data_IF_745669954932
#
_entry.id   IF_745669954932
#
_cell.length_a   1.000
_cell.length_b   1.000
_cell.length_c   1.000
_cell.angle_alpha   90.00
_cell.angle_beta   90.00
_cell.angle_gamma   90.00
#
_symmetry.space_group_name_H-M   'P 1'
#
loop_
_entity.id
_entity.type
_entity.pdbx_description
1 polymer ?
#
# COMPACT_ATOMS: atom_id res chain seq x y z
N UNK A 1 -15.74 -39.81 -58.53
CA UNK A 1 -15.58 -38.54 -57.91
C UNK A 1 -15.93 -37.93 -56.30
N UNK A 2 -15.57 -38.46 -55.70
CA UNK A 2 -15.62 -38.41 -54.35
C UNK A 2 -14.79 -38.50 -53.53
N UNK A 3 -13.62 -38.38 -54.13
CA UNK A 3 -12.04 -38.45 -52.77
C UNK A 3 -11.56 -36.50 -52.88
N UNK A 4 -11.76 -36.08 -53.57
CA UNK A 4 -11.80 -34.47 -53.47
C UNK A 4 -12.54 -33.56 -52.31
N UNK A 5 -13.58 -34.10 -51.56
CA UNK A 5 -14.47 -33.55 -51.11
C UNK A 5 -13.82 -33.21 -49.42
N UNK A 6 -13.33 -34.86 -49.18
CA UNK A 6 -12.57 -35.25 -47.43
C UNK A 6 -11.58 -34.27 -47.51
N UNK A 7 -10.89 -34.02 -48.39
CA UNK A 7 -9.33 -33.32 -48.14
C UNK A 7 -9.47 -32.05 -47.43
N UNK A 8 -10.35 -31.27 -48.35
CA UNK A 8 -10.85 -29.82 -48.30
C UNK A 8 -11.59 -29.39 -46.23
N UNK A 9 -12.69 -30.96 -46.09
CA UNK A 9 -12.87 -30.63 -44.64
C UNK A 9 -12.04 -30.83 -43.76
N UNK A 10 -11.22 -31.64 -43.82
CA UNK A 10 -9.99 -32.02 -42.77
C UNK A 10 -9.20 -30.52 -42.35
N UNK A 11 -9.05 -29.76 -43.57
CA UNK A 11 -7.75 -28.68 -43.90
C UNK A 11 -8.81 -27.65 -42.95
N UNK A 12 -10.16 -27.22 -43.51
CA UNK A 12 -10.89 -26.34 -42.60
C UNK A 12 -10.76 -26.25 -40.91
N UNK A 13 -10.74 -27.96 -40.77
CA UNK A 13 -11.00 -28.32 -39.31
C UNK A 13 -9.61 -28.09 -38.50
N UNK A 14 -8.39 -28.26 -39.22
CA UNK A 14 -7.28 -27.62 -38.78
C UNK A 14 -6.64 -26.51 -39.05
N UNK A 15 -7.20 -25.96 -39.69
CA UNK A 15 -7.14 -24.62 -39.64
C UNK A 15 -8.14 -23.33 -38.35
N UNK A 16 -9.17 -24.35 -38.13
CA UNK A 16 -9.90 -23.52 -37.24
C UNK A 16 -9.50 -23.86 -35.53
N UNK A 17 -8.46 -24.98 -35.71
CA UNK A 17 -8.32 -25.28 -34.73
C UNK A 17 -6.83 -24.46 -33.87
N UNK A 18 -6.14 -24.19 -35.18
CA UNK A 18 -4.45 -23.64 -34.92
C UNK A 18 -5.17 -21.65 -34.34
N UNK A 19 -6.40 -21.12 -34.81
CA UNK A 19 -6.56 -20.29 -34.07
C UNK A 19 -7.33 -19.94 -33.14
N UNK A 20 -7.91 -21.09 -32.24
CA UNK A 20 -7.78 -20.96 -30.96
C UNK A 20 -6.89 -21.66 -30.43
N UNK A 21 -5.64 -22.04 -30.60
CA UNK A 21 -4.77 -21.78 -30.10
C UNK A 21 -3.99 -20.84 -29.34
N UNK A 22 -3.90 -19.41 -29.92
CA UNK A 22 -3.42 -17.96 -30.35
C UNK A 22 -4.04 -17.09 -29.11
N UNK A 23 -4.92 -17.50 -28.69
CA UNK A 23 -5.64 -16.87 -27.51
C UNK A 23 -5.49 -16.76 -26.50
N UNK A 24 -4.41 -17.83 -26.30
CA UNK A 24 -3.71 -17.75 -24.44
C UNK A 24 -2.91 -17.11 -24.44
N UNK A 25 -2.59 -15.83 -24.84
CA UNK A 25 -2.12 -14.47 -23.91
C UNK A 25 -2.80 -14.05 -22.46
N UNK A 26 -2.52 -15.12 -21.67
CA UNK A 26 -2.96 -14.51 -20.24
C UNK A 26 -2.03 -13.67 -20.07
N UNK A 27 -2.03 -12.17 -19.57
CA UNK A 27 -1.00 -11.45 -18.89
C UNK A 27 -0.59 -11.92 -17.81
N UNK A 28 0.66 -12.18 -17.21
CA UNK A 28 1.00 -12.88 -16.09
C UNK A 28 0.94 -12.08 -15.48
N UNK A 29 0.55 -12.48 -13.93
CA UNK A 29 0.29 -11.43 -13.27
C UNK A 29 1.75 -10.89 -12.46
N UNK A 30 1.90 -9.42 -12.83
CA UNK A 30 3.45 -9.43 -11.84
C UNK A 30 3.98 -9.91 -10.56
N UNK A 31 4.87 -10.35 -10.41
CA UNK A 31 5.31 -10.77 -9.18
C UNK A 31 5.73 -10.23 -8.23
N UNK A 32 6.27 -8.92 -8.50
CA UNK A 32 6.74 -7.85 -7.63
C UNK A 32 5.67 -7.21 -6.79
N UNK A 33 6.18 -6.70 -5.84
CA UNK A 33 5.26 -6.25 -4.60
C UNK A 33 5.37 -4.93 -4.57
N UNK A 34 4.30 -3.82 -4.39
CA UNK A 34 4.31 -2.24 -3.90
C UNK A 34 3.80 -2.21 -2.71
N UNK A 35 4.40 -1.43 -1.96
CA UNK A 35 4.16 -0.85 -0.63
C UNK A 35 4.16 0.32 -0.50
N UNK A 36 2.83 0.95 -0.28
CA UNK A 36 3.06 2.11 0.83
C UNK A 36 2.69 2.54 1.62
N UNK A 37 3.61 3.29 2.68
CA UNK A 37 4.19 3.49 4.10
C UNK A 37 3.32 4.55 4.18
N UNK A 38 2.45 5.09 5.35
CA UNK A 38 1.72 5.96 5.61
C UNK A 38 2.29 6.12 7.48
N UNK A 39 3.15 7.18 7.88
CA UNK A 39 3.27 7.46 8.89
C UNK A 39 2.91 8.91 9.45
N UNK A 40 2.13 8.68 10.42
CA UNK A 40 1.53 9.76 11.54
C UNK A 40 2.58 10.34 11.89
N UNK A 41 2.15 11.65 12.02
CA UNK A 41 3.35 13.17 12.36
C UNK A 41 2.77 13.47 13.24
N UNK A 42 1.50 13.45 13.46
CA UNK A 42 0.55 14.64 14.35
C UNK A 42 1.01 14.48 15.83
N UNK A 43 0.85 15.46 16.39
CA UNK A 43 1.04 15.88 17.96
C UNK A 43 0.81 15.00 18.73
N UNK A 44 -0.16 14.16 18.95
CA UNK A 44 -0.38 12.99 19.74
C UNK A 44 0.42 11.65 19.17
N UNK A 45 0.39 11.04 18.34
CA UNK A 45 1.45 10.06 17.60
C UNK A 45 2.99 10.75 17.44
N UNK A 46 3.15 12.02 17.23
CA UNK A 46 4.90 12.15 16.88
C UNK A 46 6.29 11.49 17.82
N UNK A 47 5.57 11.17 19.16
CA UNK A 47 6.46 10.51 20.00
C UNK A 47 6.82 8.54 19.45
N UNK A 48 6.06 7.89 18.94
CA UNK A 48 6.11 6.91 18.09
C UNK A 48 6.63 7.07 16.88
N UNK A 49 7.23 7.96 16.49
CA UNK A 49 7.76 8.19 14.97
C UNK A 49 9.04 7.60 14.76
N UNK A 50 9.53 7.53 16.19
CA UNK A 50 10.69 6.18 16.05
C UNK A 50 10.85 5.24 15.77
N UNK A 51 9.34 4.90 16.46
CA UNK A 51 9.18 3.15 15.82
C UNK A 51 8.58 2.83 14.22
N UNK A 52 8.34 3.61 13.19
CA UNK A 52 8.21 3.31 12.24
C UNK A 52 9.09 3.06 11.26
N UNK A 53 10.52 3.56 11.74
CA UNK A 53 11.75 3.41 10.98
C UNK A 53 12.26 1.87 11.05
N UNK A 54 11.65 1.11 12.22
CA UNK A 54 12.24 -0.58 12.27
C UNK A 54 10.93 -0.90 11.39
N UNK A 55 10.43 -0.30 10.93
CA UNK A 55 9.19 -1.07 10.40
C UNK A 55 9.81 -1.15 8.71
N UNK A 56 9.59 0.03 8.69
CA UNK A 56 10.59 0.59 7.13
C UNK A 56 11.81 -0.26 6.77
N UNK A 57 12.69 -0.27 8.08
CA UNK A 57 13.72 -1.11 7.92
C UNK A 57 13.71 -2.87 7.97
N UNK A 58 12.32 -3.09 8.25
CA UNK A 58 12.01 -4.63 7.94
C UNK A 58 11.56 -4.86 6.65
N UNK A 59 10.68 -3.95 6.06
CA UNK A 59 10.20 -3.42 4.49
C UNK A 59 10.90 -3.82 3.56
N UNK A 60 12.01 -2.49 3.80
CA UNK A 60 13.30 -3.13 2.80
C UNK A 60 14.38 -4.06 2.95
N UNK A 61 14.14 -4.57 3.76
CA UNK A 61 14.65 -6.12 4.23
C UNK A 61 14.17 -7.64 3.89
N UNK A 62 12.84 -6.79 3.49
CA UNK A 62 12.08 -8.19 2.39
C UNK A 62 11.65 -7.89 1.23
N UNK A 63 11.44 -6.54 0.74
CA UNK A 63 11.39 -6.23 -0.88
C UNK A 63 12.53 -6.46 -1.64
N UNK A 64 12.15 -7.20 -2.52
CA UNK A 64 13.01 -8.15 -3.92
C UNK A 64 13.96 -6.55 -4.66
N UNK A 65 14.20 -6.72 -5.83
CA UNK A 65 14.75 -6.61 -6.76
C UNK A 65 12.98 -6.48 -7.72
N UNK A 66 13.29 -5.11 -8.20
CA UNK A 66 11.50 -4.82 -9.24
C UNK A 66 10.82 -4.25 -8.26
N UNK A 67 10.39 -4.75 -6.75
CA UNK A 67 9.47 -4.17 -6.17
C UNK A 67 9.70 -2.22 -6.00
N UNK A 68 8.48 -2.33 -5.40
CA UNK A 68 8.26 -0.61 -5.26
C UNK A 68 7.96 -0.44 -3.70
N UNK A 69 8.61 0.49 -3.66
CA UNK A 69 8.05 1.39 -2.22
C UNK A 69 7.89 2.90 -2.35
N UNK A 70 6.92 3.58 -1.41
CA UNK A 70 6.93 4.83 -1.07
C UNK A 70 6.75 4.67 0.39
N UNK A 71 6.86 6.17 1.31
CA UNK A 71 7.03 6.00 2.56
C UNK A 71 6.21 7.64 2.07
N UNK A 72 5.35 7.76 3.39
CA UNK A 72 4.39 9.06 3.10
C UNK A 72 4.55 9.72 4.73
N UNK A 73 4.45 10.82 4.96
CA UNK A 73 3.73 11.72 5.98
C UNK A 73 2.09 11.72 6.00
N UNK A 74 1.58 11.59 7.54
CA UNK A 74 0.00 11.66 7.19
C UNK A 74 0.24 13.42 7.79
N UNK A 75 -0.39 14.03 7.48
CA UNK A 75 -0.61 16.03 7.94
C UNK A 75 -1.50 16.10 7.45
N UNK A 76 -2.14 17.53 7.41
CA UNK A 76 -2.86 18.11 6.99
C UNK A 76 -2.90 18.09 5.55
N UNK A 77 -4.63 17.50 4.74
CA UNK A 77 -4.53 17.22 3.02
C UNK A 77 -3.40 16.43 2.38
N UNK A 78 -3.75 15.45 3.09
CA UNK A 78 -2.49 14.34 2.80
C UNK A 78 -2.17 13.42 1.57
N UNK A 79 -3.36 14.06 0.44
CA UNK A 79 -3.40 13.83 -0.92
C UNK A 79 -2.84 14.75 -1.43
N UNK A 80 -1.37 14.83 -1.73
CA UNK A 80 -0.41 15.81 -2.08
C UNK A 80 0.82 14.83 -2.34
N UNK A 81 1.92 14.91 -3.34
CA UNK A 81 3.00 14.46 -3.08
C UNK A 81 4.20 15.24 -2.56
N UNK A 82 3.60 16.27 -2.13
CA UNK A 82 4.71 17.37 -0.87
C UNK A 82 4.80 16.45 0.49
N UNK A 83 3.86 15.53 0.78
CA UNK A 83 3.92 14.49 1.59
C UNK A 83 4.54 13.11 1.57
N UNK A 84 5.51 12.91 0.56
CA UNK A 84 6.03 11.67 0.15
C UNK A 84 7.64 11.78 0.53
N UNK A 85 7.71 11.48 1.69
CA UNK A 85 9.23 11.58 2.11
C UNK A 85 9.92 10.81 0.83
N UNK A 86 9.66 9.37 0.55
CA UNK A 86 10.84 8.47 -0.26
C UNK A 86 10.36 7.52 -1.21
N UNK A 87 10.20 8.05 -2.35
CA UNK A 87 9.90 6.55 -3.17
C UNK A 87 10.57 6.21 -4.41
N UNK A 88 10.57 4.80 -4.47
CA UNK A 88 11.59 4.18 -5.60
C UNK A 88 11.12 2.93 -5.58
N UNK A 89 11.08 2.54 -7.09
CA UNK A 89 11.30 0.80 -7.78
C UNK A 89 12.68 0.36 -7.83
N UNK A 90 12.86 -0.48 -7.11
CA UNK A 90 13.87 -0.69 -6.70
C UNK A 90 14.42 -1.69 -8.27
N UNK A 91 16.01 -1.66 -8.73
CA UNK A 91 16.23 -1.99 -9.84
C UNK A 91 15.94 -3.30 -9.96
N UNK A 92 16.01 -4.40 -11.77
CA UNK A 92 16.10 -5.56 -11.08
C UNK A 92 17.68 -6.07 -10.71
N UNK A 93 18.91 -5.80 -10.73
CA UNK A 93 19.97 -6.24 -9.91
C UNK A 93 20.32 -6.07 -8.93
N UNK A 94 20.51 -7.41 -8.20
CA UNK A 94 20.38 -7.04 -6.64
C UNK A 94 21.11 -6.32 -5.75
N UNK A 95 22.82 -5.85 -6.33
CA UNK A 95 23.84 -4.97 -6.54
C UNK A 95 23.14 -3.41 -5.92
N UNK A 96 22.29 -2.81 -7.34
CA UNK A 96 21.80 -1.91 -7.37
C UNK A 96 20.39 -1.61 -6.69
N UNK A 97 19.95 -2.45 -6.46
CA UNK A 97 18.68 -2.41 -5.48
C UNK A 97 19.16 -2.23 -3.95
N UNK A 98 20.22 -2.67 -3.65
CA UNK A 98 20.77 -2.85 -2.14
C UNK A 98 21.22 -1.34 -1.72
N UNK A 99 22.08 -0.69 -3.08
CA UNK A 99 22.41 0.86 -2.87
C UNK A 99 21.61 1.31 -2.64
N UNK A 100 20.33 1.43 -3.52
CA UNK A 100 19.09 1.82 -3.46
C UNK A 100 18.05 1.99 -2.39
N UNK A 101 17.91 0.54 -1.69
CA UNK A 101 17.36 0.41 -0.20
C UNK A 101 18.12 1.59 0.72
N UNK A 102 19.73 1.04 0.85
CA UNK A 102 19.84 2.12 1.82
C UNK A 102 19.95 3.62 1.78
N UNK A 103 20.19 4.02 0.66
CA UNK A 103 20.03 5.61 0.28
C UNK A 103 18.72 5.98 0.71
N UNK A 104 17.87 5.29 0.39
CA UNK A 104 15.92 4.88 0.80
C UNK A 104 16.23 5.31 2.12
N UNK A 105 16.50 4.15 2.83
CA UNK A 105 16.40 4.25 4.49
C UNK A 105 17.04 5.63 4.73
N UNK A 106 18.23 5.89 4.40
CA UNK A 106 18.56 6.95 5.25
C UNK A 106 18.26 8.26 4.63
N UNK A 107 17.11 8.51 3.69
CA UNK A 107 16.10 9.68 3.76
C UNK A 107 15.26 9.85 4.30
N UNK A 108 14.82 8.23 4.37
CA UNK A 108 13.28 8.37 5.95
C UNK A 108 14.19 8.18 7.73
N UNK A 109 15.49 8.08 7.38
CA UNK A 109 16.02 8.70 8.88
C UNK A 109 16.42 9.80 9.11
N UNK A 110 16.86 10.59 8.33
CA UNK A 110 17.09 12.37 7.69
C UNK A 110 15.48 12.77 8.27
N UNK A 111 14.30 12.12 7.84
CA UNK A 111 12.66 12.84 8.04
C UNK A 111 12.52 12.18 9.23
N UNK A 112 12.62 11.33 9.80
CA UNK A 112 12.42 10.87 11.10
C UNK A 112 13.18 12.02 12.62
N UNK A 113 14.33 12.07 11.98
CA UNK A 113 15.28 13.18 12.91
C UNK A 113 14.52 14.78 12.82
N UNK A 114 14.35 15.14 11.66
CA UNK A 114 13.84 16.43 11.05
C UNK A 114 12.41 16.85 11.32
N UNK A 115 11.35 15.53 11.46
CA UNK A 115 10.12 16.01 11.88
C UNK A 115 9.77 16.83 12.58
N UNK A 116 8.98 17.78 12.70
CA UNK A 116 7.85 18.31 13.31
C UNK A 116 6.65 17.42 13.47
N UNK A 117 5.89 17.98 14.64
CA UNK A 117 4.44 17.59 14.65
C UNK A 117 3.21 18.04 13.49
N UNK A 118 2.77 17.12 12.88
CA UNK A 118 1.41 17.80 11.81
C UNK A 118 0.59 18.32 13.11
N UNK A 119 -0.60 19.39 12.85
CA UNK A 119 -1.30 20.05 13.30
C UNK A 119 -2.83 19.33 13.43
N UNK A 120 -2.88 17.93 12.18
CA UNK A 120 -3.97 17.32 11.82
C UNK A 120 -3.76 16.33 11.05
N UNK A 121 -4.28 15.43 10.81
CA UNK A 121 -4.39 13.79 10.60
C UNK A 121 -5.36 13.45 9.37
N UNK A 122 -5.17 13.77 8.29
CA UNK A 122 -5.67 13.50 6.84
C UNK A 122 -5.32 11.76 6.66
N UNK A 123 -6.10 10.67 7.08
CA UNK A 123 -5.51 9.30 6.63
C UNK A 123 -6.17 9.43 5.41
N UNK A 124 -7.86 9.91 5.30
CA UNK A 124 -8.05 9.11 4.16
C UNK A 124 -7.64 9.96 3.29
N UNK A 125 -6.66 11.08 3.06
CA UNK A 125 -5.99 11.54 1.77
C UNK A 125 -4.72 10.92 1.63
N UNK A 126 -3.91 10.47 2.61
CA UNK A 126 -2.79 9.61 2.35
C UNK A 126 -3.23 8.08 2.09
N UNK A 127 -4.33 7.38 1.84
CA UNK A 127 -4.99 6.72 1.68
C UNK A 127 -5.18 6.75 0.08
N UNK A 128 -5.79 7.79 -0.87
CA UNK A 128 -6.41 8.13 -1.91
C UNK A 128 -4.35 8.29 -2.73
N UNK A 129 -3.74 9.33 -2.04
CA UNK A 129 -2.45 8.60 -2.56
C UNK A 129 -1.74 7.44 -2.59
N UNK A 130 -2.02 6.68 -1.32
CA UNK A 130 -1.67 5.10 -1.86
C UNK A 130 -2.03 4.32 -2.54
N UNK A 131 -3.00 4.35 -3.08
CA UNK A 131 -3.98 3.54 -3.25
C UNK A 131 -3.78 4.36 -5.29
N UNK A 132 -3.21 5.90 -5.80
CA UNK A 132 -2.88 6.18 -6.92
C UNK A 132 -1.15 5.49 -7.30
N UNK A 133 -0.71 5.59 -6.18
CA UNK A 133 0.66 5.14 -6.35
C UNK A 133 0.99 3.73 -6.77
N UNK A 134 0.44 2.56 -6.06
CA UNK A 134 0.27 1.44 -6.17
C UNK A 134 -0.36 0.99 -7.53
N UNK A 135 -2.03 2.08 -7.78
CA UNK A 135 -2.24 1.76 -9.34
C UNK A 135 -0.98 1.93 -10.15
N UNK A 136 -0.39 2.97 -10.18
CA UNK A 136 0.72 3.23 -11.63
C UNK A 136 1.48 2.37 -11.36
N UNK A 137 2.26 1.77 -9.85
CA UNK A 137 3.41 0.85 -10.02
C UNK A 137 2.79 -0.73 -10.65
N UNK A 138 1.54 -0.84 -10.73
CA UNK A 138 0.67 -1.85 -11.29
C UNK A 138 1.63 -3.26 -10.78
N UNK A 139 1.41 -3.38 -9.46
CA UNK A 139 2.52 -4.48 -8.91
C UNK A 139 1.65 -5.72 -8.34
N UNK A 140 1.93 -7.08 -8.12
CA UNK A 140 1.64 -8.14 -8.06
C UNK A 140 0.28 -8.37 -6.78
N UNK A 141 1.49 -7.61 -5.82
CA UNK A 141 1.11 -7.33 -4.61
C UNK A 141 0.86 -6.18 -4.39
N UNK A 142 -0.16 -5.56 -3.41
CA UNK A 142 -0.55 -4.36 -3.30
C UNK A 142 -0.41 -4.13 -1.80
N UNK A 143 0.12 -3.58 -1.02
CA UNK A 143 -0.08 -3.28 0.61
C UNK A 143 0.00 -1.57 0.90
N UNK A 144 -0.49 -1.31 1.55
CA UNK A 144 -1.12 -0.10 2.15
C UNK A 144 -0.45 -0.46 3.85
N UNK A 145 0.68 0.02 4.63
CA UNK A 145 0.84 0.54 6.09
C UNK A 145 0.67 1.36 6.75
N UNK A 146 -0.20 2.11 7.97
CA UNK A 146 -0.62 2.83 8.35
C UNK A 146 -0.06 2.73 9.93
N UNK A 147 1.23 3.70 9.76
CA UNK A 147 1.95 3.70 10.82
C UNK A 147 0.94 4.80 12.08
N UNK A 148 -0.31 4.77 12.76
CA UNK A 148 -0.85 5.98 13.25
C UNK A 148 -2.09 5.31 14.33
N UNK A 149 -2.30 5.91 15.35
CA UNK A 149 -3.55 5.71 16.50
C UNK A 149 -5.12 5.30 15.28
N UNK A 150 -4.90 5.59 14.32
CA UNK A 150 -6.16 5.31 13.68
C UNK A 150 -7.27 7.10 13.74
N UNK A 151 -7.11 7.93 14.31
CA UNK A 151 -7.75 8.68 14.40
C UNK A 151 -8.08 9.81 13.54
N UNK A 152 -8.37 9.98 12.70
CA UNK A 152 -8.62 10.92 11.67
C UNK A 152 -9.03 12.37 12.09
N UNK A 153 -8.42 13.61 12.38
CA UNK A 153 -8.99 15.03 12.23
C UNK A 153 -8.38 16.21 11.49
N UNK A 154 -9.46 16.72 10.86
CA UNK A 154 -9.32 17.52 9.87
C UNK A 154 -9.44 18.64 9.95
N UNK A 155 -8.47 19.55 9.32
CA UNK A 155 -8.63 21.13 9.41
C UNK A 155 -9.93 21.60 9.68
N UNK A 156 -10.45 22.31 10.21
CA UNK A 156 -11.92 23.21 10.25
C UNK A 156 -11.74 23.86 8.91
N UNK A 157 -12.89 23.54 8.12
CA UNK A 157 -13.54 24.25 7.22
C UNK A 157 -12.53 23.21 5.75
N UNK A 158 -11.71 22.49 6.20
CA UNK A 158 -11.42 21.76 5.10
C UNK A 158 -11.70 20.36 4.72
N UNK A 159 -12.28 20.73 2.77
CA UNK A 159 -13.11 20.50 2.49
C UNK A 159 -12.58 19.02 1.34
N UNK A 160 -12.36 17.84 1.84
CA UNK A 160 -11.85 16.78 0.71
C UNK A 160 -13.08 16.35 -0.32
N UNK A 161 -12.45 16.17 -1.54
CA UNK A 161 -13.12 15.98 -3.02
C UNK A 161 -13.63 14.50 -2.22
N UNK A 162 -15.30 14.36 -2.56
CA UNK A 162 -15.53 12.32 -1.64
C UNK A 162 -15.02 12.07 -3.30
N UNK A 163 -13.69 11.41 -3.11
CA UNK A 163 -13.02 10.13 -4.09
C UNK A 163 -13.28 8.39 -3.35
N UNK A 164 -13.45 8.15 -4.52
CA UNK A 164 -14.01 6.26 -4.06
C UNK A 164 -12.73 5.77 -3.39
N UNK A 165 -12.76 5.12 -2.55
CA UNK A 165 -11.62 4.08 -2.07
C UNK A 165 -11.48 2.94 -2.36
N UNK A 166 -11.23 2.54 -3.64
CA UNK A 166 -10.92 1.68 -3.99
C UNK A 166 -9.90 0.40 -3.86
N UNK A 167 -10.21 -0.30 -3.05
CA UNK A 167 -8.52 -1.55 -2.11
C UNK A 167 -8.67 -2.85 -3.01
N UNK A 168 -9.43 -2.91 -4.27
CA UNK A 168 -9.59 -4.44 -4.52
C UNK A 168 -8.15 -4.66 -4.80
N UNK A 169 -7.63 -5.94 -4.54
CA UNK A 169 -6.46 -6.83 -4.65
C UNK A 169 -4.93 -5.76 -3.68
N UNK A 170 -5.69 -5.31 -2.33
CA UNK A 170 -5.00 -4.55 -1.67
C UNK A 170 -4.88 -4.72 -0.06
N UNK A 171 -4.03 -5.18 0.05
CA UNK A 171 -3.96 -4.97 1.84
C UNK A 171 -3.63 -4.50 2.42
N UNK A 172 -4.68 -3.65 3.60
CA UNK A 172 -3.98 -2.74 4.71
C UNK A 172 -3.93 -3.01 5.75
N UNK A 173 -2.68 -2.70 6.38
CA UNK A 173 -2.14 -3.00 7.61
C UNK A 173 -2.23 -1.83 8.66
N UNK A 174 -3.08 -1.43 9.70
CA UNK A 174 -2.69 -0.76 10.79
C UNK A 174 -1.83 -1.08 11.58
N UNK A 175 -0.80 -0.30 11.86
CA UNK A 175 0.30 -0.56 12.71
C UNK A 175 0.74 0.11 13.92
N UNK A 176 0.84 -0.35 15.58
CA UNK A 176 0.84 -0.36 16.16
C UNK A 176 -0.19 0.96 16.82
N UNK A 177 -1.46 0.85 16.82
CA UNK A 177 -2.31 1.47 17.04
C UNK A 177 -2.50 1.60 18.42
N UNK A 178 -2.28 3.33 19.15
CA UNK A 178 -2.08 3.24 20.45
C UNK A 178 -3.84 3.96 20.73
N UNK A 179 -3.95 3.02 22.06
CA UNK A 179 -5.17 3.79 22.96
C UNK A 179 -5.13 5.44 22.90
N UNK A 180 -6.21 6.27 22.55
CA UNK A 180 -6.18 7.77 22.60
C UNK A 180 -6.07 7.76 24.30
N UNK A 181 -6.26 8.81 24.63
CA UNK A 181 -6.81 9.08 26.53
C UNK A 181 -8.25 9.16 26.36
N UNK A 182 -8.88 9.72 25.33
CA UNK A 182 -10.67 9.10 25.76
C UNK A 182 -11.06 7.67 25.68
N UNK A 183 -10.36 6.88 25.09
CA UNK A 183 -10.54 5.34 25.27
C UNK A 183 -10.08 4.67 26.99
N UNK A 184 -9.46 5.72 27.31
CA UNK A 184 -9.39 4.82 28.79
C UNK A 184 -10.55 5.58 29.40
N UNK A 185 -11.60 6.30 29.20
CA UNK A 185 -12.92 6.56 29.82
C UNK A 185 -13.81 5.74 29.22
N UNK A 186 -13.67 5.50 27.64
CA UNK A 186 -15.24 4.47 26.76
C UNK A 186 -13.62 3.55 26.34
N UNK A 187 -13.64 2.64 26.69
CA UNK A 187 -12.47 1.50 25.69
C UNK A 187 -13.44 0.82 24.46
N UNK A 188 -14.70 0.94 24.59
CA UNK A 188 -15.03 0.68 22.65
C UNK A 188 -15.30 2.07 22.14
N UNK A 189 -15.04 3.15 22.18
CA UNK A 189 -14.39 4.01 20.98
C UNK A 189 -12.96 4.13 20.44
N UNK A 190 -11.92 2.85 21.08
CA UNK A 190 -10.78 2.15 20.28
C UNK A 190 -11.56 1.20 19.40
N UNK A 191 -11.83 0.10 20.01
CA UNK A 191 -12.55 -1.01 19.11
C UNK A 191 -13.51 -0.19 17.39
N UNK A 192 -14.42 0.68 18.13
CA UNK A 192 -15.60 1.31 17.40
C UNK A 192 -14.70 2.50 15.82
N UNK A 193 -13.02 2.91 16.56
CA UNK A 193 -12.70 3.71 15.41
C UNK A 193 -11.67 2.19 14.77
N UNK A 194 -11.46 1.37 15.03
CA UNK A 194 -10.68 0.03 14.52
C UNK A 194 -11.95 -0.90 13.65
N UNK A 195 -13.27 -0.62 13.58
CA UNK A 195 -14.03 -1.27 13.18
C UNK A 195 -14.34 -0.24 11.97
N UNK A 196 -14.92 0.95 12.30
CA UNK A 196 -15.26 1.82 11.23
C UNK A 196 -14.24 2.20 10.14
N UNK A 197 -12.56 1.92 10.13
CA UNK A 197 -11.29 1.71 9.37
C UNK A 197 -11.70 0.27 8.33
N UNK A 198 -11.86 -0.72 9.49
CA UNK A 198 -12.05 -2.14 8.78
C UNK A 198 -13.25 -2.04 7.80
N UNK A 199 -14.52 -1.49 8.12
CA UNK A 199 -15.65 -1.53 7.36
C UNK A 199 -15.58 -0.58 5.81
N UNK A 200 -14.39 0.34 6.27
CA UNK A 200 -14.16 1.07 5.19
C UNK A 200 -13.30 0.45 3.97
N UNK A 201 -12.49 -0.23 4.37
CA UNK A 201 -11.36 -0.98 3.52
C UNK A 201 -12.08 -2.13 2.73
N UNK A 202 -12.83 -3.10 3.63
CA UNK A 202 -13.52 -4.01 2.93
C UNK A 202 -14.66 -3.61 1.96
N UNK A 203 -15.14 -2.42 2.34
CA UNK A 203 -16.91 -2.16 1.53
C UNK A 203 -15.70 -1.53 0.06
N UNK A 204 -14.29 -1.20 0.63
CA UNK A 204 -13.83 -1.02 -0.84
C UNK A 204 -13.08 -2.03 -1.57
N UNK A 205 -12.93 -3.33 -1.46
CA UNK A 205 -12.74 -4.64 -1.55
C UNK A 205 -11.55 -4.84 -0.97
N UNK A 206 -11.01 -4.22 0.23
CA UNK A 206 -9.77 -4.70 0.33
C UNK A 206 -9.50 -5.54 1.45
N UNK A 207 -8.79 -5.97 2.22
CA UNK A 207 -8.47 -6.62 3.26
C UNK A 207 -7.55 -6.05 4.78
N UNK A 208 -8.36 -5.73 5.67
CA UNK A 208 -7.76 -5.21 6.71
C UNK A 208 -7.49 -6.47 7.69
N UNK A 209 -5.81 -5.49 8.28
CA UNK A 209 -5.71 -6.27 9.41
C UNK A 209 -4.88 -5.14 10.28
N UNK A 210 -4.57 -5.53 11.87
CA UNK A 210 -4.05 -4.58 13.08
C UNK A 210 -2.97 -5.43 13.38
N UNK A 211 -1.55 -4.89 13.83
CA UNK A 211 -0.68 -5.27 14.03
C UNK A 211 0.17 -4.44 15.38
N UNK A 212 0.09 -4.85 16.56
CA UNK A 212 0.28 -3.72 17.59
C UNK A 212 1.32 -4.00 18.15
N UNK A 213 1.55 -5.71 17.64
CA UNK A 213 3.33 -6.14 18.28
C UNK A 213 4.29 -5.69 17.21
N UNK A 214 5.17 -5.10 17.50
CA UNK A 214 6.40 -4.80 16.59
C UNK A 214 7.64 -5.59 16.52
N UNK A 215 7.76 -6.71 17.61
CA UNK A 215 8.55 -7.42 17.82
C UNK A 215 7.70 -8.48 16.77
N UNK A 216 6.82 -8.86 16.36
CA UNK A 216 6.44 -10.06 15.61
C UNK A 216 6.15 -9.26 13.88
N UNK A 217 6.76 -9.20 13.52
CA UNK A 217 6.53 -8.47 11.67
C UNK A 217 6.25 -9.84 11.08
N UNK A 218 6.32 -10.59 11.28
CA UNK A 218 6.12 -11.98 10.40
C UNK A 218 5.01 -12.30 9.44
N UNK A 219 5.06 -11.95 8.36
CA UNK A 219 4.06 -12.36 7.65
C UNK A 219 3.53 -10.33 7.36
N UNK A 220 3.97 -9.51 7.50
CA UNK A 220 3.69 -8.11 7.12
C UNK A 220 3.61 -7.97 6.09
N UNK A 221 4.50 -9.07 5.26
CA UNK A 221 5.19 -9.05 3.92
C UNK A 221 5.28 -10.00 3.45
#
# INVERSE_FOLDING_TARGET
MTRANSLASHCRWLMLAAVLALGSCGSATPRNTGVYLLVDTSGTYNKQVGKAEQIIRYALSRLQPADSIAVARIDTGSFTEKNIIAKATFDERPSTANQQKRAFAGRVEKFIDETTPAPYTDITGGLLQALEFLKEKDTGRKEILIFSDMKEDLAKGYVRAELPLDFRGVDVVALNVTKLRSDNFDPREYLSRLDAWRAKVEQGGGHWRVINDLDRLDGLL
#
